data_IF_745894772826
#
_entry.id   IF_745894772826
#
_cell.length_a   1.000
_cell.length_b   1.000
_cell.length_c   1.000
_cell.angle_alpha   90.00
_cell.angle_beta   90.00
_cell.angle_gamma   90.00
#
_symmetry.space_group_name_H-M   'P 1'
#
loop_
_entity.id
_entity.type
_entity.pdbx_description
1 polymer ?
#
# COMPACT_ATOMS: atom_id res chain seq x y z
N UNK A 1 0.25 -3.40 8.54
CA UNK A 1 1.88 -4.07 8.41
C UNK A 1 1.73 -4.95 6.87
N UNK A 2 3.07 -5.60 6.27
CA UNK A 2 2.88 -6.03 4.86
C UNK A 2 2.46 -7.16 5.13
N UNK A 3 1.91 -7.81 6.02
CA UNK A 3 0.94 -8.99 6.05
C UNK A 3 -0.19 -8.79 6.04
N UNK A 4 -1.06 -7.10 6.62
CA UNK A 4 -2.22 -6.57 6.53
C UNK A 4 -2.44 -5.92 4.52
N UNK A 5 -1.29 -6.01 3.68
CA UNK A 5 -1.02 -5.64 2.65
C UNK A 5 -0.70 -4.32 2.23
N UNK A 6 -0.09 -3.30 3.72
CA UNK A 6 0.31 -2.31 3.58
C UNK A 6 1.43 -2.03 4.32
N UNK A 7 2.63 -1.21 3.56
CA UNK A 7 3.58 -0.95 4.47
C UNK A 7 3.37 0.50 5.37
N UNK A 8 3.23 0.65 6.76
CA UNK A 8 2.79 1.36 7.41
C UNK A 8 3.76 3.18 6.88
N UNK A 9 5.15 3.01 6.44
CA UNK A 9 6.33 4.14 6.38
C UNK A 9 5.58 5.38 5.54
N UNK A 10 4.97 4.87 4.66
CA UNK A 10 4.18 6.15 3.82
C UNK A 10 3.20 6.74 4.47
N UNK A 11 2.23 6.23 5.39
CA UNK A 11 1.66 6.91 6.38
C UNK A 11 2.09 7.77 7.70
N UNK A 12 3.47 7.28 8.09
CA UNK A 12 4.42 8.00 9.06
C UNK A 12 4.65 8.83 8.88
N UNK A 13 5.23 9.31 7.24
CA UNK A 13 6.41 10.11 6.73
C UNK A 13 4.78 11.39 5.96
N UNK A 14 3.65 10.81 5.89
CA UNK A 14 2.81 11.85 5.47
C UNK A 14 2.37 12.64 6.54
N UNK A 15 1.78 11.70 7.68
CA UNK A 15 1.39 11.93 8.59
C UNK A 15 2.74 13.37 9.67
N UNK A 16 3.82 12.77 9.44
CA UNK A 16 5.20 13.58 10.37
C UNK A 16 4.87 15.01 9.61
N UNK A 17 4.43 14.88 8.30
CA UNK A 17 4.57 16.33 7.24
C UNK A 17 3.47 17.02 7.70
N UNK A 18 2.53 16.14 7.77
CA UNK A 18 1.36 16.82 8.43
C UNK A 18 1.16 17.30 10.22
N UNK A 19 1.82 17.09 10.77
CA UNK A 19 2.09 17.26 12.08
C UNK A 19 2.71 18.63 11.96
N UNK A 20 3.58 18.64 10.56
CA UNK A 20 4.57 20.17 11.20
C UNK A 20 3.56 21.72 10.91
N UNK A 21 2.38 20.98 10.40
CA UNK A 21 1.35 22.40 10.39
C UNK A 21 0.29 22.42 11.32
N UNK A 22 -0.13 20.91 11.34
CA UNK A 22 -1.01 20.48 12.36
C UNK A 22 -0.80 19.56 13.21
N UNK A 23 0.24 20.18 14.88
CA UNK A 23 0.28 19.37 15.39
C UNK A 23 -0.44 18.49 16.93
N UNK A 24 -1.49 19.00 16.65
CA UNK A 24 -3.01 18.26 17.41
C UNK A 24 -3.28 16.82 16.54
N UNK A 25 -2.80 16.81 15.05
CA UNK A 25 -2.81 15.54 14.46
C UNK A 25 -2.84 14.77 14.55
N UNK A 26 -3.45 13.25 15.20
CA UNK A 26 -3.37 11.89 16.26
C UNK A 26 -3.36 11.02 14.89
N UNK A 27 -2.10 9.71 14.80
CA UNK A 27 -2.51 9.12 14.09
C UNK A 27 -3.11 8.39 14.99
N UNK A 28 -3.95 7.31 14.82
CA UNK A 28 -4.89 6.14 15.57
C UNK A 28 -4.56 4.80 14.42
N UNK A 29 -4.33 3.75 15.00
CA UNK A 29 -3.58 2.42 14.67
C UNK A 29 -4.19 1.57 15.25
N UNK A 30 -5.55 0.80 14.25
CA UNK A 30 -6.03 -0.43 15.26
C UNK A 30 -6.07 -1.70 14.40
N UNK A 31 -5.72 -2.50 15.05
CA UNK A 31 -5.63 -3.92 14.84
C UNK A 31 -4.31 -4.67 15.20
N UNK A 32 -4.08 -6.13 14.41
CA UNK A 32 -2.95 -6.78 14.66
C UNK A 32 -2.03 -6.73 14.12
N UNK A 33 -0.61 -7.14 15.07
CA UNK A 33 0.76 -7.58 14.85
C UNK A 33 0.95 -8.92 14.48
N UNK A 34 1.22 -9.30 13.24
CA UNK A 34 0.88 -10.46 13.42
C UNK A 34 1.98 -11.81 13.92
N UNK A 35 3.66 -10.69 14.18
CA UNK A 35 4.56 -11.56 14.93
C UNK A 35 5.47 -10.37 15.53
N UNK A 36 6.36 -11.02 15.94
CA UNK A 36 7.25 -10.42 17.07
C UNK A 36 8.28 -9.30 15.35
N UNK A 37 8.33 -9.94 14.80
CA UNK A 37 9.21 -8.94 13.47
C UNK A 37 8.81 -7.77 12.88
N UNK A 38 7.54 -8.29 13.08
CA UNK A 38 6.61 -6.90 12.48
C UNK A 38 6.64 -6.09 13.70
N UNK A 39 6.82 -6.41 14.76
CA UNK A 39 6.57 -5.31 16.11
C UNK A 39 7.78 -4.71 16.29
N UNK A 40 8.92 -5.46 16.16
CA UNK A 40 9.69 -4.91 15.91
C UNK A 40 10.06 -3.14 14.93
N UNK A 41 9.76 -3.99 13.93
CA UNK A 41 9.42 -2.95 12.61
C UNK A 41 8.27 -1.38 12.91
N UNK A 42 7.56 -1.88 13.52
CA UNK A 42 6.74 -0.75 13.95
C UNK A 42 7.52 -0.11 15.39
N UNK A 43 8.10 -0.52 16.04
CA UNK A 43 9.07 0.04 17.01
C UNK A 43 10.39 0.70 16.80
N UNK A 44 10.86 0.07 15.50
CA UNK A 44 11.54 1.36 14.89
C UNK A 44 11.24 2.73 13.99
N UNK A 45 9.76 2.65 13.54
CA UNK A 45 9.18 3.51 13.44
C UNK A 45 8.57 4.59 14.20
N UNK A 46 8.44 4.08 15.66
CA UNK A 46 8.27 4.54 16.48
C UNK A 46 9.49 5.55 17.02
N UNK A 47 10.45 4.95 16.88
CA UNK A 47 11.56 5.72 17.00
C UNK A 47 12.23 6.70 16.28
N UNK A 48 11.47 6.48 15.14
CA UNK A 48 11.87 7.39 13.57
C UNK A 48 11.07 8.71 13.52
N UNK A 49 9.88 8.26 13.96
CA UNK A 49 9.13 9.87 13.74
C UNK A 49 8.98 9.83 15.32
N UNK A 50 9.62 10.37 16.37
CA UNK A 50 9.16 10.79 17.76
C UNK A 50 8.25 11.93 17.72
N UNK A 51 8.53 12.97 16.82
CA UNK A 51 7.53 13.97 16.79
C UNK A 51 5.59 13.69 16.76
N UNK A 52 5.17 12.55 16.47
CA UNK A 52 4.38 12.22 15.57
C UNK A 52 3.68 11.65 17.15
N UNK A 53 2.66 12.47 17.27
CA UNK A 53 1.24 11.74 18.26
C UNK A 53 0.70 10.68 17.68
N UNK A 54 0.72 9.57 18.27
CA UNK A 54 -0.22 8.30 18.06
C UNK A 54 -0.46 7.21 19.16
N UNK A 55 -1.51 6.77 18.95
CA UNK A 55 -2.27 5.64 19.74
C UNK A 55 -2.62 4.23 18.84
N UNK A 56 -2.54 3.21 19.46
CA UNK A 56 -2.47 1.79 19.02
C UNK A 56 -3.06 1.48 19.71
N UNK A 57 -4.49 0.83 19.20
CA UNK A 57 -5.26 0.01 19.87
C UNK A 57 -5.19 -1.88 19.20
N UNK A 58 -4.78 -2.46 19.92
CA UNK A 58 -4.26 -3.93 19.68
C UNK A 58 -2.91 -3.91 19.85
N UNK A 59 -2.45 -4.63 18.62
CA UNK A 59 -0.34 -4.98 18.71
C UNK A 59 -0.52 -6.60 18.32
N UNK A 60 0.43 -7.02 19.32
CA UNK A 60 0.85 -8.81 18.98
C UNK A 60 -0.29 -9.23 19.57
N UNK A 61 -1.36 -8.68 20.27
CA UNK A 61 -2.73 -8.94 20.72
C UNK A 61 -3.34 -8.43 19.74
N UNK A 62 -4.69 -9.33 18.90
CA UNK A 62 -5.62 -8.31 18.30
C UNK A 62 -6.52 -7.34 18.71
N UNK A 63 -6.69 -6.10 18.07
CA UNK A 63 -7.93 -5.43 18.82
C UNK A 63 -8.95 -6.25 18.77
N UNK A 64 -10.05 -5.83 19.65
CA UNK A 64 -11.41 -6.36 20.09
C UNK A 64 -12.39 -5.60 19.11
N UNK A 65 -13.24 -6.02 18.70
CA UNK A 65 -14.47 -5.62 17.96
C UNK A 65 -14.99 -3.76 18.58
N UNK A 66 -14.85 -4.30 19.99
CA UNK A 66 -15.40 -2.99 20.65
C UNK A 66 -13.89 -1.55 20.59
N UNK A 67 -12.57 -1.98 20.65
CA UNK A 67 -11.67 -1.05 20.36
C UNK A 67 -11.66 -1.03 18.62
N UNK A 68 -12.22 -1.55 17.80
CA UNK A 68 -12.53 -1.13 16.17
C UNK A 68 -13.57 -0.08 16.52
N UNK A 69 -14.97 -0.59 16.88
CA UNK A 69 -15.53 0.01 16.59
C UNK A 69 -15.48 1.46 17.42
N UNK A 70 -15.07 2.16 18.55
CA UNK A 70 -14.04 2.91 19.05
C UNK A 70 -13.15 3.42 18.50
N UNK A 71 -12.12 3.21 17.55
CA UNK A 71 -11.36 3.64 16.44
C UNK A 71 -12.33 4.56 15.48
N UNK A 72 -13.30 3.69 14.74
CA UNK A 72 -13.68 4.19 13.80
C UNK A 72 -14.69 5.53 14.11
N UNK A 73 -15.33 5.25 15.26
CA UNK A 73 -16.21 6.47 16.20
C UNK A 73 -15.12 7.57 16.37
N UNK A 74 -14.17 7.20 16.84
CA UNK A 74 -13.08 8.42 17.30
C UNK A 74 -12.05 9.05 16.43
N UNK A 75 -12.22 8.71 14.59
CA UNK A 75 -11.47 9.40 13.55
C UNK A 75 -12.52 9.98 12.93
N UNK A 76 -11.39 11.07 12.59
CA UNK A 76 -11.92 11.92 11.79
C UNK A 76 -11.50 11.54 10.07
N UNK A 77 -10.93 10.91 9.09
CA UNK A 77 -9.96 10.14 8.47
C UNK A 77 -10.05 8.76 8.31
N UNK A 78 -10.45 7.94 7.60
CA UNK A 78 -10.02 7.06 7.21
C UNK A 78 -9.08 6.49 6.27
N UNK A 79 -7.82 6.06 6.48
CA UNK A 79 -6.40 5.75 5.55
C UNK A 79 -5.70 4.08 5.56
N UNK A 80 -5.96 3.94 4.06
CA UNK A 80 -5.87 2.48 3.46
C UNK A 80 -4.62 2.44 2.62
N UNK A 81 -3.54 2.81 2.45
CA UNK A 81 -2.53 3.00 2.19
C UNK A 81 -1.88 1.71 1.42
N UNK A 82 -2.80 0.59 1.03
CA UNK A 82 -2.75 -0.37 0.25
C UNK A 82 -1.28 -0.48 -0.66
N UNK A 83 -0.51 -0.89 -0.55
CA UNK A 83 0.61 -0.73 -1.13
C UNK A 83 1.19 -2.36 -2.13
N UNK A 84 0.07 -3.39 -2.13
CA UNK A 84 0.13 -4.51 -2.28
C UNK A 84 -1.12 -5.57 -3.14
N UNK A 85 -1.05 -5.77 -4.19
CA UNK A 85 -1.43 -6.64 -5.09
C UNK A 85 -2.75 -7.53 -4.56
N UNK A 86 -2.47 -8.24 -3.53
CA UNK A 86 -3.25 -9.35 -2.87
C UNK A 86 -4.65 -8.19 -2.06
N UNK A 87 -4.23 -7.18 -2.08
CA UNK A 87 -5.53 -6.26 -1.46
C UNK A 87 -6.56 -6.10 -2.60
N UNK A 88 -7.26 -6.30 -2.38
CA UNK A 88 -8.73 -6.87 -3.44
C UNK A 88 -10.15 -5.77 -2.96
N UNK A 89 -10.83 -6.25 -2.24
CA UNK A 89 -12.22 -5.39 -2.16
C UNK A 89 -11.99 -4.55 -0.67
N UNK A 90 -11.29 -5.08 0.61
CA UNK A 90 -11.15 -3.85 1.27
C UNK A 90 -12.49 -3.65 2.54
N UNK A 91 -12.47 -4.63 3.19
CA UNK A 91 -13.55 -4.67 4.17
C UNK A 91 -13.85 -3.47 5.18
N UNK A 92 -12.23 -3.05 5.65
CA UNK A 92 -12.20 -1.49 6.54
C UNK A 92 -12.65 -0.68 5.96
N UNK A 93 -12.16 -0.49 4.58
CA UNK A 93 -13.04 0.88 3.80
C UNK A 93 -14.21 0.68 3.86
N UNK A 94 -15.33 -0.40 3.57
CA UNK A 94 -16.84 -0.35 3.69
C UNK A 94 -16.77 0.10 5.04
N UNK A 95 -16.19 -0.93 6.37
CA UNK A 95 -16.74 -0.63 7.62
C UNK A 95 -15.96 1.12 8.13
N UNK A 96 -15.36 1.83 7.10
CA UNK A 96 -15.25 3.36 7.55
C UNK A 96 -16.35 3.97 6.88
N UNK A 97 -16.87 3.87 5.56
CA UNK A 97 -18.13 4.42 4.99
C UNK A 97 -19.28 3.43 5.72
N UNK A 98 -19.14 2.43 6.09
CA UNK A 98 -20.34 2.39 7.33
C UNK A 98 -20.15 3.50 8.48
N UNK A 99 -19.55 3.87 9.19
CA UNK A 99 -18.51 4.65 10.35
C UNK A 99 -19.04 6.28 9.81
N UNK A 100 -19.08 6.48 8.81
CA UNK A 100 -19.24 7.56 8.05
C UNK A 100 -18.21 8.66 8.05
N UNK A 101 -17.38 8.04 7.65
CA UNK A 101 -15.88 8.48 7.61
C UNK A 101 -15.52 9.09 5.67
N UNK A 102 -14.62 10.30 5.55
CA UNK A 102 -14.25 9.91 4.58
C UNK A 102 -13.29 8.84 4.19
N UNK A 103 -12.83 8.40 2.71
CA UNK A 103 -11.99 7.72 3.01
C UNK A 103 -10.57 7.54 2.00
N UNK A 104 -9.70 7.83 2.25
CA UNK A 104 -8.25 7.92 1.67
C UNK A 104 -7.70 6.53 1.31
N UNK A 105 -7.63 5.96 -0.01
CA UNK A 105 -7.04 4.53 -0.09
C UNK A 105 -6.47 5.04 -1.28
N UNK A 106 -5.48 4.25 -1.32
CA UNK A 106 -4.19 3.40 -2.62
C UNK A 106 -5.54 2.91 -3.73
N UNK A 107 -5.02 4.19 -4.93
CA UNK A 107 -5.73 3.98 -6.12
C UNK A 107 -5.46 2.59 -6.78
N UNK A 108 -5.87 1.17 -6.21
CA UNK A 108 -6.19 0.45 -6.73
C UNK A 108 -7.25 0.26 -7.19
N UNK A 109 -7.67 -0.69 -8.21
CA UNK A 109 -8.74 -1.35 -9.34
C UNK A 109 -9.76 -1.54 -7.93
N UNK A 110 -9.56 -2.72 -7.39
CA UNK A 110 -10.78 -2.97 -6.16
C UNK A 110 -10.89 -1.28 -5.13
N UNK A 111 -10.83 -0.95 -5.21
CA UNK A 111 -10.50 0.29 -4.20
C UNK A 111 -11.20 1.52 -4.88
N UNK A 112 -10.74 1.57 -6.19
CA UNK A 112 -11.84 2.60 -7.52
C UNK A 112 -13.45 1.89 -7.19
N UNK A 113 -13.29 0.51 -7.17
CA UNK A 113 -14.67 0.23 -7.37
C UNK A 113 -15.75 0.83 -6.08
N UNK A 114 -14.61 0.76 -5.00
CA UNK A 114 -15.51 1.38 -3.69
C UNK A 114 -15.06 2.98 -3.32
N UNK A 115 -14.64 3.36 -3.14
CA UNK A 115 -14.23 5.07 -2.93
C UNK A 115 -14.36 5.67 -4.30
N UNK A 116 -15.44 6.80 -4.61
CA UNK A 116 -15.81 7.48 -6.18
C UNK A 116 -15.02 8.81 -5.35
N UNK A 117 -13.92 8.81 -6.19
CA UNK A 117 -12.86 9.95 -5.75
C UNK A 117 -12.90 10.90 -6.49
N UNK A 118 -12.62 12.10 -5.16
CA UNK A 118 -13.37 13.34 -5.12
C UNK A 118 -14.47 13.72 -4.19
N UNK A 119 -15.77 12.41 -3.98
CA UNK A 119 -17.08 12.57 -3.52
C UNK A 119 -17.61 12.03 -1.93
N UNK A 120 -16.89 10.48 -2.10
CA UNK A 120 -16.84 9.14 -0.85
C UNK A 120 -15.33 9.12 -0.15
N UNK A 121 -14.64 10.47 -0.76
CA UNK A 121 -13.23 10.08 0.18
C UNK A 121 -11.97 10.47 -1.37
N UNK A 122 -10.87 9.93 -1.30
CA UNK A 122 -9.66 10.40 -2.28
C UNK A 122 -9.01 9.09 -2.64
N UNK A 123 -8.48 9.12 -3.86
CA UNK A 123 -7.51 7.69 -4.26
C UNK A 123 -6.44 8.69 -4.31
N UNK A 124 -5.11 7.62 -3.45
CA UNK A 124 -3.76 8.58 -3.75
C UNK A 124 -3.22 7.36 -5.00
N UNK A 125 -2.56 8.14 -6.01
CA UNK A 125 -1.97 7.54 -7.04
C UNK A 125 -0.64 6.76 -6.79
N UNK A 126 -0.90 5.07 -7.71
CA UNK A 126 0.73 4.39 -7.35
C UNK A 126 1.44 4.13 -8.55
N UNK A 127 2.22 3.99 -8.24
CA UNK A 127 3.28 3.75 -9.49
C UNK A 127 3.80 2.00 -9.36
N UNK A 128 3.58 1.18 -10.30
CA UNK A 128 4.18 -0.08 -9.99
C UNK A 128 5.20 -0.14 -11.30
N UNK A 129 6.05 -1.15 -10.37
CA UNK A 129 7.39 -1.36 -11.76
C UNK A 129 6.65 -2.56 -12.66
N UNK A 130 6.38 -2.27 -14.04
CA UNK A 130 5.52 -2.68 -14.83
C UNK A 130 6.90 -3.68 -15.64
N UNK A 131 7.92 -3.29 -15.60
CA UNK A 131 8.38 -4.54 -16.61
C UNK A 131 8.84 -6.15 -15.34
N UNK A 132 8.05 -6.32 -14.34
CA UNK A 132 8.48 -7.72 -13.60
C UNK A 132 7.02 -7.82 -13.23
N UNK A 133 6.30 -8.62 -14.44
CA UNK A 133 5.03 -9.59 -14.45
C UNK A 133 5.39 -10.56 -14.39
N UNK A 134 6.65 -11.57 -15.32
CA UNK A 134 7.61 -12.68 -14.46
C UNK A 134 7.89 -12.70 -13.02
N UNK A 135 8.29 -11.32 -12.57
CA UNK A 135 8.91 -11.66 -11.22
C UNK A 135 7.38 -12.17 -9.94
N UNK A 136 6.71 -11.15 -10.40
CA UNK A 136 5.30 -11.73 -9.67
C UNK A 136 5.08 -12.77 -9.54
N UNK A 137 5.08 -13.64 -11.09
CA UNK A 137 4.42 -14.96 -10.94
C UNK A 137 5.79 -16.18 -10.29
N UNK A 138 7.03 -15.56 -10.35
CA UNK A 138 8.08 -16.25 -9.59
C UNK A 138 7.81 -16.06 -8.28
N UNK A 139 7.89 -14.98 -7.22
CA UNK A 139 7.04 -15.23 -6.31
C UNK A 139 6.45 -15.84 -5.52
N UNK A 140 5.13 -15.96 -6.23
CA UNK A 140 3.98 -16.71 -6.50
C UNK A 140 4.59 -18.52 -6.75
N UNK A 141 5.23 -18.53 -7.78
CA UNK A 141 5.87 -20.08 -7.84
C UNK A 141 6.53 -20.57 -6.61
N UNK A 142 7.68 -19.86 -5.92
CA UNK A 142 8.27 -19.53 -4.75
C UNK A 142 7.26 -20.26 -3.73
N UNK A 143 6.80 -19.35 -3.65
CA UNK A 143 5.65 -19.13 -2.55
C UNK A 143 5.01 -20.58 -2.50
N UNK A 144 4.46 -21.16 -3.55
CA UNK A 144 4.05 -22.42 -3.94
C UNK A 144 4.53 -23.86 -3.51
N UNK A 145 5.87 -23.33 -3.76
CA UNK A 145 6.84 -24.39 -3.51
C UNK A 145 7.31 -24.67 -2.13
N UNK A 146 7.01 -23.74 -1.19
CA UNK A 146 7.53 -24.07 0.41
C UNK A 146 8.57 -22.91 0.40
N UNK A 147 9.20 -22.07 -0.77
CA UNK A 147 10.65 -21.58 -0.46
C UNK A 147 10.36 -20.33 0.01
N UNK A 148 9.53 -19.69 0.24
CA UNK A 148 9.12 -18.62 0.91
C UNK A 148 8.09 -18.80 1.77
N UNK A 149 7.48 -17.88 2.66
CA UNK A 149 6.47 -17.76 3.71
C UNK A 149 5.95 -17.25 3.27
N UNK A 150 4.41 -16.42 3.58
CA UNK A 150 3.89 -15.57 3.20
C UNK A 150 4.63 -14.27 3.61
N UNK A 151 4.43 -13.89 4.96
CA UNK A 151 5.36 -12.49 5.33
C UNK A 151 6.30 -12.15 4.09
N UNK A 152 6.86 -12.77 3.60
CA UNK A 152 8.28 -12.25 2.74
C UNK A 152 7.90 -12.32 1.43
N UNK A 153 6.95 -13.05 0.80
CA UNK A 153 6.28 -12.61 -0.61
C UNK A 153 5.63 -11.19 -0.29
N UNK A 154 4.74 -11.21 0.43
CA UNK A 154 3.39 -9.84 0.63
C UNK A 154 4.52 -9.23 1.24
N UNK A 155 5.86 -9.06 1.58
CA UNK A 155 7.13 -7.61 1.76
C UNK A 155 7.60 -6.98 0.09
N UNK A 156 8.02 -8.84 -0.41
CA UNK A 156 8.57 -8.37 -1.98
C UNK A 156 7.56 -7.82 -2.89
N UNK A 157 6.49 -8.24 -2.73
CA UNK A 157 5.43 -7.48 -3.63
C UNK A 157 4.96 -6.45 -3.53
N UNK A 158 5.11 -5.80 -1.93
CA UNK A 158 4.97 -4.30 -1.71
C UNK A 158 5.90 -3.26 -2.28
N UNK A 159 7.38 -3.87 -2.28
CA UNK A 159 8.23 -3.41 -2.86
C UNK A 159 8.38 -2.76 -4.56
N UNK A 160 7.29 -3.26 -5.30
CA UNK A 160 6.88 -2.89 -6.23
C UNK A 160 5.85 -1.91 -6.65
N UNK A 161 5.58 -1.61 -5.86
CA UNK A 161 4.50 -0.42 -5.80
C UNK A 161 5.40 0.54 -4.95
N UNK A 162 5.23 2.00 -5.66
CA UNK A 162 5.21 3.42 -4.75
C UNK A 162 3.69 3.82 -4.77
N UNK A 163 3.68 4.11 -3.18
CA UNK A 163 2.78 5.20 -3.09
C UNK A 163 3.01 6.60 -3.40
N UNK A 164 2.07 7.38 -3.82
CA UNK A 164 2.71 9.20 -4.68
C UNK A 164 2.16 9.67 -2.78
N UNK A 165 3.46 9.71 -1.89
CA UNK A 165 3.53 10.29 -1.14
C UNK A 165 3.06 11.97 -0.80
N UNK A 166 3.62 12.68 -2.16
CA UNK A 166 3.23 14.13 -1.71
C UNK A 166 1.60 14.14 -2.03
N UNK A 167 1.12 13.52 -3.31
CA UNK A 167 -0.48 13.58 -3.03
C UNK A 167 -1.30 12.77 -1.77
N UNK A 168 -1.01 11.79 -0.70
CA UNK A 168 -1.28 11.66 0.13
C UNK A 168 -1.22 12.79 1.40
N UNK A 169 -0.01 13.54 1.50
CA UNK A 169 -0.31 14.65 2.25
C UNK A 169 -0.77 15.76 2.05
N UNK A 170 -1.22 16.05 0.38
CA UNK A 170 -2.01 16.94 0.11
C UNK A 170 -3.49 16.98 0.72
N UNK A 171 -3.45 15.69 -0.10
CA UNK A 171 -5.30 14.93 0.42
C UNK A 171 -5.14 15.14 1.94
N UNK A 172 -4.44 14.70 3.12
CA UNK A 172 -4.71 14.81 4.14
C UNK A 172 -4.83 16.21 4.71
N UNK A 173 -3.77 17.24 4.25
CA UNK A 173 -3.55 18.35 4.45
C UNK A 173 -5.43 19.13 4.69
N UNK A 174 -5.66 18.62 3.03
CA UNK A 174 -6.99 19.32 2.43
C UNK A 174 -7.78 18.98 3.55
N UNK A 175 -8.30 17.50 3.78
CA UNK A 175 -9.07 17.09 4.83
C UNK A 175 -9.41 17.43 6.23
N UNK A 176 -7.74 17.98 6.91
CA UNK A 176 -7.72 18.60 8.01
C UNK A 176 -8.12 19.76 7.86
N UNK A 177 -7.75 20.86 6.45
CA UNK A 177 -8.38 22.37 6.75
C UNK A 177 -9.64 22.19 6.83
N UNK A 178 -10.29 21.33 6.19
CA UNK A 178 -12.04 21.95 5.20
C UNK A 178 -12.60 20.73 6.06
N UNK A 179 -13.60 20.73 7.80
CA UNK A 179 -14.31 20.05 8.57
C UNK A 179 -15.41 19.58 7.51
N UNK A 180 -16.22 20.66 7.21
CA UNK A 180 -16.96 20.31 6.05
C UNK A 180 -16.61 19.76 4.62
N UNK A 181 -15.65 19.50 4.05
CA UNK A 181 -15.19 18.38 3.10
C UNK A 181 -15.56 17.31 3.76
N UNK A 182 -15.00 16.56 5.35
CA UNK A 182 -14.62 15.81 5.90
C UNK A 182 -16.48 14.85 5.68
N UNK A 183 -16.89 15.84 6.81
CA UNK A 183 -18.65 15.33 6.54
C UNK A 183 -19.04 14.83 5.15
N UNK A 184 -18.71 16.01 4.38
CA UNK A 184 -20.05 15.90 3.19
C UNK A 184 -19.75 14.56 2.37
N UNK A 185 -18.47 14.27 2.43
CA UNK A 185 -17.47 12.83 1.98
C UNK A 185 -17.81 11.59 2.50
N UNK A 186 -17.77 11.90 3.99
CA UNK A 186 -18.38 10.64 5.08
C UNK A 186 -19.88 10.51 4.49
N UNK A 187 -20.68 11.40 4.81
CA UNK A 187 -22.12 11.13 4.64
C UNK A 187 -22.17 10.64 3.14
N UNK A 188 -21.80 10.92 2.23
CA UNK A 188 -21.75 10.59 0.93
C UNK A 188 -21.32 8.63 0.63
N UNK A 189 -20.44 8.70 2.05
CA UNK A 189 -19.48 7.23 1.99
C UNK A 189 -20.49 6.45 2.25
N UNK A 190 -21.12 6.99 3.55
CA UNK A 190 -22.31 6.32 4.06
C UNK A 190 -23.56 6.01 3.24
N UNK A 191 -23.59 6.87 2.34
CA UNK A 191 -24.78 6.34 1.52
C UNK A 191 -24.87 5.39 0.71
N UNK A 192 -23.53 5.36 0.03
CA UNK A 192 -22.77 5.12 -0.95
C UNK A 192 -22.76 3.14 -0.19
N UNK A 193 -22.29 3.12 1.21
CA UNK A 193 -22.73 2.28 1.59
C UNK A 193 -23.62 1.46 1.64
N UNK A 194 -25.09 2.00 2.16
CA UNK A 194 -26.17 1.53 2.40
C UNK A 194 -27.08 1.09 0.84
N UNK A 195 -26.85 1.77 -0.45
CA UNK A 195 -27.05 1.73 -1.48
C UNK A 195 -26.64 0.75 -2.10
N UNK A 196 -25.54 -0.33 -1.77
CA UNK A 196 -24.08 -0.98 -2.64
C UNK A 196 -24.12 -1.97 -1.90
N UNK A 197 -23.65 -2.17 -0.79
CA UNK A 197 -22.35 -2.51 -0.02
C UNK A 197 -23.29 -3.47 1.23
N UNK A 198 -24.26 -2.51 2.05
CA UNK A 198 -24.79 -3.37 3.06
C UNK A 198 -25.60 -4.67 3.09
N UNK A 199 -25.44 -5.67 3.60
CA UNK A 199 -25.95 -6.79 3.31
C UNK A 199 -27.24 -7.22 3.27
N UNK A 200 -28.48 -6.48 3.30
CA UNK A 200 -29.69 -6.67 2.16
C UNK A 200 -29.51 -6.60 1.43
N UNK A 201 -28.66 -5.07 0.83
CA UNK A 201 -28.60 -5.09 -0.76
C UNK A 201 -27.72 -6.49 -1.42
N UNK A 202 -26.68 -6.87 -0.64
CA UNK A 202 -25.67 -7.78 -1.43
C UNK A 202 -26.62 -9.35 -1.53
N UNK A 203 -26.92 -9.85 -0.06
CA UNK A 203 -27.94 -10.54 -0.20
C UNK A 203 -29.08 -10.92 -0.95
N UNK A 204 -29.65 -9.81 -1.41
CA UNK A 204 -31.01 -9.88 -2.77
C UNK A 204 -30.08 -9.81 -3.99
N UNK A 205 -28.89 -9.37 -4.58
CA UNK A 205 -28.04 -9.40 -5.53
C UNK A 205 -28.16 -11.03 -6.08
N UNK A 206 -26.79 -11.29 -4.76
CA UNK A 206 -26.75 -13.09 -4.60
C UNK A 206 -27.84 -14.18 -4.96
N UNK A 207 -29.15 -13.61 -3.94
CA UNK A 207 -30.20 -14.54 -4.38
C UNK A 207 -30.85 -14.15 -6.35
N UNK A 208 -30.53 -12.94 -6.32
CA UNK A 208 -31.10 -12.91 -8.45
C UNK A 208 -30.20 -14.00 -9.08
N UNK A 209 -28.75 -13.43 -8.54
CA UNK A 209 -27.83 -14.14 -9.41
C UNK A 209 -27.86 -15.52 -9.27
N UNK A 210 -28.25 -16.52 -8.21
CA UNK A 210 -28.49 -17.88 -8.02
C UNK A 210 -30.02 -17.94 -8.93
N UNK A 211 -31.10 -17.24 -8.99
CA UNK A 211 -32.01 -17.61 -9.79
C UNK A 211 -31.60 -17.19 -11.20
N UNK A 212 -30.93 -17.01 -11.43
CA UNK A 212 -31.01 -16.55 -13.27
C UNK A 212 -30.00 -17.45 -13.42
N UNK A 213 -28.75 -18.27 -13.04
CA UNK A 213 -27.87 -19.06 -12.49
C UNK A 213 -28.34 -20.41 -12.85
N UNK A 214 -29.91 -20.67 -12.23
CA UNK A 214 -30.72 -22.06 -11.75
C UNK A 214 -31.36 -21.83 -13.41
N UNK A 215 -31.80 -21.12 -14.11
CA UNK A 215 -32.73 -20.81 -14.94
C UNK A 215 -31.46 -21.19 -16.40
N UNK A 216 -30.16 -20.19 -16.82
CA UNK A 216 -29.14 -21.10 -17.26
C UNK A 216 -28.92 -22.15 -17.70
N UNK A 217 -28.60 -23.16 -16.47
CA UNK A 217 -28.26 -24.10 -16.06
C UNK A 217 -29.01 -25.35 -16.49
N UNK A 218 -30.74 -25.25 -16.43
CA UNK A 218 -31.85 -25.97 -16.66
C UNK A 218 -31.75 -25.77 -18.20
N UNK A 219 -31.30 -24.99 -19.04
CA UNK A 219 -31.69 -25.02 -20.24
C UNK A 219 -30.13 -25.26 -20.98
N UNK A 220 -29.02 -25.53 -20.24
CA UNK A 220 -27.77 -25.77 -20.83
C UNK A 220 -27.39 -27.36 -21.20
N UNK A 221 -26.82 -27.71 -22.23
CA UNK A 221 -26.17 -28.90 -22.84
C UNK A 221 -24.96 -28.91 -21.92
N UNK A 222 -24.13 -30.31 -21.92
CA UNK A 222 -22.82 -30.58 -21.27
C UNK A 222 -21.61 -29.51 -21.57
N UNK A 223 -21.34 -28.72 -20.13
CA UNK A 223 -19.97 -28.13 -20.40
C UNK A 223 -18.84 -28.72 -20.51
N UNK A 224 -17.89 -28.25 -21.80
CA UNK A 224 -16.53 -28.49 -21.81
C UNK A 224 -15.71 -28.79 -20.74
N UNK A 225 -14.81 -29.30 -20.67
CA UNK A 225 -14.07 -29.07 -19.31
C UNK A 225 -13.22 -27.62 -20.11
N UNK A 226 -13.27 -27.27 -18.34
CA UNK A 226 -12.84 -25.93 -17.70
C UNK A 226 -11.33 -25.85 -18.69
N UNK A 227 -10.61 -24.79 -19.30
CA UNK A 227 -9.24 -24.85 -19.62
C UNK A 227 -8.39 -24.55 -17.56
N UNK A 228 -7.76 -25.94 -17.79
CA UNK A 228 -6.61 -25.81 -16.41
C UNK A 228 -5.48 -24.74 -16.86
N UNK A 229 -5.79 -23.21 -17.19
CA UNK A 229 -4.91 -22.38 -17.09
C UNK A 229 -4.92 -21.39 -16.02
N UNK A 230 -3.59 -21.53 -14.75
CA UNK A 230 -3.37 -21.01 -14.27
C UNK A 230 -3.11 -19.19 -15.09
N UNK A 231 -4.00 -18.25 -14.99
CA UNK A 231 -3.56 -16.64 -15.54
C UNK A 231 -2.13 -16.24 -14.69
N UNK A 232 -1.08 -16.14 -15.36
CA UNK A 232 -0.30 -14.72 -14.89
C UNK A 232 -0.44 -14.05 -14.09
N UNK A 233 -0.43 -14.07 -12.62
CA UNK A 233 -0.67 -12.88 -12.12
C UNK A 233 0.15 -11.76 -12.04
N UNK A 234 1.38 -11.66 -12.78
CA UNK A 234 1.56 -10.24 -12.95
C UNK A 234 0.42 -9.76 -14.72
N UNK A 235 0.17 -10.79 -15.50
CA UNK A 235 -0.41 -10.42 -16.33
C UNK A 235 -2.10 -9.51 -16.03
N UNK A 236 -2.54 -10.69 -15.09
CA UNK A 236 -4.19 -10.15 -13.96
C UNK A 236 -4.27 -8.99 -13.86
N UNK A 237 -2.67 -8.56 -12.99
CA UNK A 237 -2.70 -7.25 -12.16
C UNK A 237 -2.06 -6.19 -13.05
N UNK A 238 -1.68 -6.21 -14.26
CA UNK A 238 -0.77 -5.07 -14.78
C UNK A 238 -1.36 -3.80 -15.19
N UNK A 239 -2.73 -3.48 -15.04
CA UNK A 239 -3.76 -3.11 -14.44
C UNK A 239 -4.03 -2.11 -13.56
N UNK A 240 -3.38 -2.59 -12.03
CA UNK A 240 -3.94 -2.06 -10.76
C UNK A 240 -3.55 -0.62 -10.71
N UNK A 241 -2.48 -0.45 -10.72
CA UNK A 241 -2.07 0.78 -10.75
C UNK A 241 -2.23 2.24 -11.28
N UNK A 242 -2.24 3.16 -10.72
CA UNK A 242 -2.49 4.21 -11.68
C UNK A 242 -1.18 4.53 -12.40
N UNK A 243 -0.07 3.58 -12.43
CA UNK A 243 1.03 4.45 -13.45
C UNK A 243 1.90 3.23 -13.42
N UNK A 244 3.03 3.23 -14.43
CA UNK A 244 4.16 2.67 -14.36
C UNK A 244 4.80 3.36 -13.57
N UNK A 245 6.00 2.83 -12.64
CA UNK A 245 7.27 3.30 -12.23
C UNK A 245 7.93 3.62 -13.37
N UNK A 246 8.52 4.71 -13.67
CA UNK A 246 9.13 5.40 -14.92
C UNK A 246 10.82 6.05 -14.63
N UNK A 247 10.99 6.51 -13.32
CA UNK A 247 12.03 7.16 -12.93
C UNK A 247 13.41 6.27 -13.15
N UNK A 248 14.39 6.66 -13.92
CA UNK A 248 15.48 6.16 -14.36
C UNK A 248 16.47 6.87 -13.55
N UNK A 249 16.42 8.01 -13.07
CA UNK A 249 17.38 8.81 -12.01
C UNK A 249 16.76 9.62 -10.59
N UNK A 250 17.36 9.04 -9.73
CA UNK A 250 17.06 9.42 -8.07
C UNK A 250 17.92 10.48 -7.47
N UNK A 251 17.79 11.43 -6.67
CA UNK A 251 18.39 12.17 -5.92
C UNK A 251 17.84 12.38 -4.68
N UNK A 252 19.29 12.28 -3.66
CA UNK A 252 19.08 12.46 -2.23
C UNK A 252 18.44 13.60 -1.92
N UNK A 253 17.67 13.72 -1.30
CA UNK A 253 17.48 14.95 -0.81
C UNK A 253 18.53 15.58 0.61
N UNK A 254 18.83 17.17 0.50
CA UNK A 254 20.25 17.41 1.33
C UNK A 254 20.11 17.09 2.43
N UNK A 255 19.21 16.73 3.00
CA UNK A 255 18.87 16.50 4.85
C UNK A 255 18.54 14.56 5.13
N UNK A 256 18.55 14.15 4.17
CA UNK A 256 18.81 12.67 3.79
C UNK A 256 19.89 12.22 4.80
N UNK A 257 20.13 11.41 5.54
CA UNK A 257 21.01 10.58 5.72
C UNK A 257 20.49 8.64 5.77
N UNK A 258 20.95 8.32 4.48
CA UNK A 258 20.72 7.03 3.44
C UNK A 258 21.27 6.26 4.62
N UNK A 259 22.58 6.22 4.48
CA UNK A 259 23.32 5.10 5.99
C UNK A 259 22.48 4.69 7.12
N UNK A 260 21.95 5.82 7.63
CA UNK A 260 21.68 5.86 8.95
C UNK A 260 19.88 5.17 8.77
N UNK A 261 19.34 5.41 7.98
CA UNK A 261 18.28 4.80 7.33
C UNK A 261 18.48 3.60 6.56
N UNK A 262 18.95 3.17 5.60
CA UNK A 262 19.18 1.91 5.20
C UNK A 262 19.76 0.72 5.75
N UNK A 263 20.52 1.01 7.23
CA UNK A 263 21.11 0.12 7.74
C UNK A 263 20.36 -0.84 8.53
N UNK A 264 19.00 0.35 8.98
CA UNK A 264 18.22 -0.18 9.97
C UNK A 264 17.74 -1.49 9.32
N UNK A 265 17.31 -2.32 10.46
CA UNK A 265 16.76 -3.54 10.35
C UNK A 265 15.96 -4.42 9.06
N UNK A 266 14.82 -3.36 8.87
CA UNK A 266 13.46 -3.69 7.80
C UNK A 266 14.14 -3.40 6.72
N UNK A 267 14.64 -1.76 6.34
CA UNK A 267 14.96 -1.91 5.17
C UNK A 267 16.26 -2.31 4.39
N UNK A 268 17.35 -2.73 5.54
CA UNK A 268 18.53 -3.95 5.54
C UNK A 268 18.03 -5.22 4.51
N UNK A 269 17.09 -5.45 5.47
CA UNK A 269 16.61 -6.78 4.81
C UNK A 269 16.07 -6.84 3.74
N UNK A 270 15.20 -6.08 2.87
CA UNK A 270 14.79 -5.80 1.66
C UNK A 270 15.80 -5.44 0.82
N UNK A 271 16.63 -4.59 1.04
CA UNK A 271 17.60 -3.71 0.20
C UNK A 271 18.71 -4.98 -0.07
N UNK A 272 18.98 -6.15 1.41
CA UNK A 272 20.09 -7.10 1.01
C UNK A 272 19.54 -7.84 -0.40
N UNK A 273 17.97 -7.90 0.02
CA UNK A 273 17.45 -8.94 -1.06
C UNK A 273 17.52 -8.31 -2.34
N UNK A 274 17.07 -6.83 -2.46
CA UNK A 274 17.44 -6.37 -3.86
C UNK A 274 18.90 -6.39 -4.39
N UNK A 275 19.79 -6.11 -3.77
CA UNK A 275 21.14 -5.61 -4.30
C UNK A 275 22.21 -6.14 -4.20
N UNK A 276 21.71 -7.77 -3.28
CA UNK A 276 23.18 -8.47 -2.79
C UNK A 276 24.07 -7.89 -2.71
N UNK A 277 25.33 -8.39 -2.59
CA UNK A 277 26.67 -8.46 -2.65
C UNK A 277 26.97 -6.22 -2.63
N UNK A 278 26.19 -5.71 -3.67
CA UNK A 278 26.07 -4.34 -4.27
C UNK A 278 25.62 -3.50 -2.76
N UNK A 279 24.97 -4.15 -1.85
CA UNK A 279 24.20 -3.34 -0.84
C UNK A 279 24.74 -2.01 -0.08
N UNK A 280 25.92 -3.19 0.57
CA UNK A 280 27.17 -1.37 1.72
C UNK A 280 27.51 -1.01 0.12
N UNK A 281 27.88 -0.86 -1.18
CA UNK A 281 28.36 -0.15 -2.07
C UNK A 281 27.43 0.74 -2.09
N UNK A 282 26.30 0.24 -2.67
CA UNK A 282 25.19 1.75 -3.11
C UNK A 282 25.00 2.64 -1.55
N UNK A 283 24.88 2.33 -0.30
CA UNK A 283 25.39 3.23 0.85
C UNK A 283 26.02 4.18 0.71
N UNK A 284 27.48 3.67 0.44
CA UNK A 284 28.63 4.67 -0.33
C UNK A 284 28.45 5.73 -1.33
N UNK A 285 27.61 4.78 -2.22
CA UNK A 285 27.04 5.76 -3.42
C UNK A 285 26.59 7.03 -3.07
N UNK A 286 25.29 6.42 -2.64
CA UNK A 286 24.72 7.59 -2.38
C UNK A 286 24.77 8.60 -1.35
N UNK A 287 26.02 8.23 -0.28
CA UNK A 287 26.37 9.19 0.70
C UNK A 287 27.22 10.51 -0.02
N UNK A 288 28.02 9.39 -0.66
CA UNK A 288 29.22 10.24 -1.84
C UNK A 288 28.72 11.18 -2.84
N UNK A 289 27.48 11.04 -3.58
CA UNK A 289 27.44 11.24 -4.73
C UNK A 289 25.65 11.99 -4.88
N UNK A 290 25.14 11.65 -4.02
CA UNK A 290 23.74 12.52 -3.30
C UNK A 290 22.89 12.24 -4.86
N UNK A 291 22.79 11.18 -5.89
CA UNK A 291 22.31 11.05 -6.86
C UNK A 291 22.73 9.32 -7.03
N UNK A 292 21.76 8.95 -8.16
CA UNK A 292 21.51 7.16 -8.29
C UNK A 292 21.46 7.06 -9.36
N UNK A 293 21.77 6.64 -10.95
CA UNK A 293 20.65 5.92 -11.48
C UNK A 293 21.34 4.68 -12.10
N UNK A 294 20.53 4.26 -13.25
CA UNK A 294 20.72 2.56 -13.83
C UNK A 294 21.89 2.25 -14.38
N UNK A 295 22.75 3.61 -14.33
CA UNK A 295 24.22 3.10 -15.14
C UNK A 295 25.33 3.14 -14.18
N UNK A 296 25.43 3.66 -12.34
CA UNK A 296 25.66 3.68 -11.70
C UNK A 296 25.41 2.31 -10.80
N UNK A 297 24.19 1.90 -10.99
CA UNK A 297 23.69 0.47 -10.48
C UNK A 297 24.40 -0.77 -11.18
N UNK A 298 24.41 -0.19 -12.32
CA UNK A 298 24.97 -1.11 -13.09
C UNK A 298 26.16 -1.63 -12.94
N UNK A 299 27.45 -0.46 -12.40
CA UNK A 299 28.12 -0.56 -12.08
C UNK A 299 28.96 -0.47 -11.16
N UNK A 300 27.95 -0.57 -9.55
CA UNK A 300 27.88 -1.18 -8.42
C UNK A 300 27.56 -2.49 -8.81
N UNK A 301 27.50 -3.54 -9.48
CA UNK A 301 27.25 -4.91 -9.96
C UNK A 301 25.48 -5.37 -9.64
N UNK A 302 24.75 -4.39 -9.52
CA UNK A 302 23.00 -4.45 -9.36
C UNK A 302 22.39 -5.37 -10.54
N UNK A 303 22.24 -6.46 -10.68
CA UNK A 303 21.58 -7.24 -11.18
C UNK A 303 20.34 -6.11 -11.99
N UNK A 304 20.44 -6.25 -13.30
CA UNK A 304 19.62 -5.53 -14.61
C UNK A 304 18.27 -5.71 -14.19
N UNK A 305 17.66 -6.79 -13.64
CA UNK A 305 16.63 -7.41 -13.68
C UNK A 305 16.15 -6.22 -12.00
N UNK A 306 16.58 -6.20 -11.41
CA UNK A 306 16.40 -5.34 -9.82
C UNK A 306 16.75 -4.07 -10.06
N UNK A 307 17.41 -3.66 -11.32
CA UNK A 307 17.40 -2.15 -10.47
C UNK A 307 16.18 -1.36 -10.90
N UNK A 308 15.48 -1.21 -11.17
CA UNK A 308 14.18 -1.03 -11.57
C UNK A 308 13.40 -1.03 -10.01
N UNK A 309 13.51 -2.19 -9.44
CA UNK A 309 13.18 -2.65 -7.78
C UNK A 309 13.86 -1.76 -7.04
N UNK A 310 15.37 -2.10 -7.07
CA UNK A 310 15.91 -0.77 -6.19
C UNK A 310 15.73 0.92 -6.70
N UNK A 311 15.57 1.44 -7.46
CA UNK A 311 15.18 2.63 -7.33
C UNK A 311 13.84 2.69 -7.15
N UNK A 312 12.59 1.93 -7.16
CA UNK A 312 11.59 2.11 -6.45
C UNK A 312 11.82 2.02 -5.04
N UNK A 313 12.09 1.02 -4.29
CA UNK A 313 12.70 0.51 -3.36
C UNK A 313 13.20 2.01 -2.65
N UNK A 314 14.10 3.16 -3.08
CA UNK A 314 14.57 4.10 -2.76
C UNK A 314 13.64 4.88 -2.50
N UNK A 315 13.00 5.18 -3.39
CA UNK A 315 11.56 6.34 -3.23
C UNK A 315 10.86 6.27 -2.23
N UNK A 316 10.11 4.34 -2.52
CA UNK A 316 9.01 3.65 -1.41
C UNK A 316 9.60 4.30 -0.33
N UNK A 317 10.87 3.78 0.48
CA UNK A 317 11.56 3.96 1.71
C UNK A 317 11.92 5.51 2.23
N UNK A 318 11.83 6.38 1.02
CA UNK A 318 12.18 8.04 1.21
C UNK A 318 13.18 8.35 1.23
N UNK A 319 14.16 7.37 0.88
CA UNK A 319 15.94 7.76 0.85
C UNK A 319 16.22 8.65 -0.14
N UNK A 320 15.40 8.69 -1.64
CA UNK A 320 15.90 9.53 -2.57
C UNK A 320 14.57 9.83 -3.55
N UNK A 321 14.55 10.96 -4.27
CA UNK A 321 13.17 11.06 -5.12
C UNK A 321 13.85 11.52 -6.55
N UNK A 322 12.45 10.81 -7.54
CA UNK A 322 12.72 11.17 -8.78
C UNK A 322 13.39 12.69 -9.11
N UNK A 323 14.57 12.44 -10.01
CA UNK A 323 14.49 13.81 -10.53
C UNK A 323 13.56 14.06 -11.52
N UNK A 324 12.86 15.72 -11.55
CA UNK A 324 12.30 16.17 -12.62
C UNK A 324 13.13 15.57 -13.64
N UNK A 325 12.01 14.81 -14.97
CA UNK A 325 11.54 14.55 -16.36
C UNK A 325 12.32 16.18 -16.75
N UNK A 326 13.15 16.54 -17.45
CA UNK A 326 13.68 17.90 -17.56
C UNK A 326 12.73 18.03 -18.75
N UNK A 327 11.48 19.04 -19.21
CA UNK A 327 10.24 18.95 -19.77
C UNK A 327 11.13 18.95 -21.47
#
# INVERSE_FOLDING_TARGET
SFHSKAHPLVLYRAMARLAATAPQALLLECGHIYNESVAEAYAELELSFPQLARRRLGGLQPATEAEKALALAAADVFVSPADNLQETFGLSVIEAMAAELPVVASDWNGYRDLVANGSTGALIPTAMVRGNAEQLDDLDRLYRLGLLDYDTIVGLRSLQVVIEEDALVQILTSLWADPGLRQRWGTAGRRRWQERFCWPVVAAQYRQLWEELGELRAQAGAAPAAPSASAPTGRMFAGYASSAFQAEALRVPPMATPAAWLRRPMQRSFFSQLCGAAFEALIGHLERNGRVDRQDLSALGVDPAQQLNVLAALVKFGVAVPEASQP
#
